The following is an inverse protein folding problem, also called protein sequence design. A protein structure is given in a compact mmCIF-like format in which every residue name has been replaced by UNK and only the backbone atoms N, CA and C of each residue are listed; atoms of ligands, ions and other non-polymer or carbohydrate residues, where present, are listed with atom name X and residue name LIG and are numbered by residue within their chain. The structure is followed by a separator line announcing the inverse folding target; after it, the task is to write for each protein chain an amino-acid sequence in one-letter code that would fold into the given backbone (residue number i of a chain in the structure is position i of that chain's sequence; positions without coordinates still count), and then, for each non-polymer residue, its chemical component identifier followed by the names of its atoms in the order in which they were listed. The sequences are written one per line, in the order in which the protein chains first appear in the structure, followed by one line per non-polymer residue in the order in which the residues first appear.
data_IF_406547139024
#
_entry.id   IF_406547139024
#
_cell.length_a   1.000
_cell.length_b   1.000
_cell.length_c   1.000
_cell.angle_alpha   90.00
_cell.angle_beta   90.00
_cell.angle_gamma   90.00
#
_symmetry.space_group_name_H-M   'P 1'
#
loop_
_entity.id
_entity.type
_entity.pdbx_description
1 polymer ?
#
# COMPACT_ATOMS: atom_id res chain seq x y z
N UNK A 1 13.79 18.49 -11.74
CA UNK A 1 13.87 19.77 -11.16
C UNK A 1 12.90 19.48 -10.29
N UNK A 2 13.97 18.99 -8.99
CA UNK A 2 14.07 19.28 -7.16
C UNK A 2 14.11 20.27 -6.58
N UNK A 3 12.44 20.77 -7.10
CA UNK A 3 12.37 21.90 -6.01
C UNK A 3 11.79 21.42 -5.02
N UNK A 4 11.94 21.72 -3.95
CA UNK A 4 11.96 21.12 -2.53
C UNK A 4 10.39 21.82 -2.52
N UNK A 5 9.63 20.37 -2.57
CA UNK A 5 8.27 20.25 -2.59
C UNK A 5 7.70 20.47 -1.05
N UNK A 6 8.05 21.89 -0.68
CA UNK A 6 7.60 22.10 0.50
C UNK A 6 6.09 21.35 0.85
N UNK A 7 6.47 20.16 1.77
CA UNK A 7 5.36 19.40 2.51
C UNK A 7 4.52 20.19 3.29
N UNK A 8 3.11 20.23 3.33
CA UNK A 8 2.54 20.93 4.66
C UNK A 8 1.85 20.12 5.70
N UNK A 9 2.87 20.93 7.20
CA UNK A 9 2.41 19.88 8.16
C UNK A 9 0.57 20.00 8.70
N UNK A 10 0.20 18.79 8.70
CA UNK A 10 -1.29 18.48 8.89
C UNK A 10 -1.59 17.86 9.71
N UNK A 11 -2.33 17.34 11.08
CA UNK A 11 -2.40 16.29 11.88
C UNK A 11 -2.28 14.58 11.54
N UNK A 12 -2.98 14.51 9.66
CA UNK A 12 -2.93 13.42 9.32
C UNK A 12 -1.73 13.47 8.59
N UNK A 13 -0.72 14.22 8.34
CA UNK A 13 0.32 14.08 7.63
C UNK A 13 1.31 12.95 8.31
N UNK A 14 1.69 12.19 7.36
CA UNK A 14 2.75 11.38 7.46
C UNK A 14 2.48 10.73 8.85
N UNK A 15 0.67 9.81 9.00
CA UNK A 15 0.43 8.84 9.61
C UNK A 15 0.31 7.34 9.06
N UNK A 16 1.46 6.68 9.42
CA UNK A 16 2.01 5.85 8.90
C UNK A 16 0.95 5.02 9.13
N UNK A 17 0.28 4.46 7.77
CA UNK A 17 -1.06 3.34 7.57
C UNK A 17 0.07 2.16 6.89
N UNK A 18 0.34 0.60 7.50
CA UNK A 18 0.15 -0.78 7.57
C UNK A 18 -0.76 -1.08 6.05
N UNK A 19 -0.04 -1.28 4.87
CA UNK A 19 -1.22 -2.10 3.82
C UNK A 19 -1.69 -3.43 4.74
N UNK A 20 -2.54 -3.47 4.65
CA UNK A 20 -3.43 -4.36 5.22
C UNK A 20 -3.58 -5.91 3.95
N UNK A 21 -4.44 -6.92 4.36
CA UNK A 21 -4.71 -8.14 3.41
C UNK A 21 -5.49 -7.68 2.10
N UNK A 22 -5.77 -6.58 1.63
CA UNK A 22 -6.82 -6.04 0.56
C UNK A 22 -5.86 -6.00 -0.56
N UNK A 23 -4.54 -5.91 -0.80
CA UNK A 23 -3.73 -5.93 -1.97
C UNK A 23 -2.74 -6.77 -2.42
N UNK A 24 -3.24 -7.92 -2.24
CA UNK A 24 -2.42 -9.56 -2.26
C UNK A 24 -2.73 -10.07 -3.83
N UNK A 25 -1.63 -10.07 -4.41
CA UNK A 25 -1.42 -11.03 -5.66
C UNK A 25 -2.28 -12.27 -5.79
N UNK A 26 -3.22 -12.88 -5.00
CA UNK A 26 -4.10 -14.07 -5.04
C UNK A 26 -5.17 -13.79 -3.94
N UNK A 27 -5.75 -12.71 -3.81
CA UNK A 27 -7.26 -12.41 -3.52
C UNK A 27 -7.72 -11.80 -4.89
N UNK A 28 -6.79 -11.39 -5.54
CA UNK A 28 -6.94 -11.03 -6.97
C UNK A 28 -7.55 -11.95 -8.14
N UNK A 29 -8.84 -12.11 -7.75
CA UNK A 29 -10.00 -13.79 -8.08
C UNK A 29 -10.60 -13.31 -7.64
N UNK A 30 -11.39 -13.12 -7.92
CA UNK A 30 -13.25 -13.29 -7.53
C UNK A 30 -13.68 -12.60 -5.94
N UNK A 31 -13.03 -12.01 -5.50
CA UNK A 31 -13.46 -11.04 -4.09
C UNK A 31 -14.16 -9.70 -4.78
N UNK A 32 -15.19 -9.29 -5.06
CA UNK A 32 -16.54 -8.61 -5.30
C UNK A 32 -15.73 -7.74 -4.22
N UNK A 33 -14.47 -7.46 -3.54
CA UNK A 33 -15.14 -6.21 -2.33
C UNK A 33 -14.09 -5.31 -2.78
N UNK A 34 -14.61 -3.99 -2.11
CA UNK A 34 -14.02 -2.99 -2.66
C UNK A 34 -12.33 -2.58 -1.96
N UNK A 35 -11.20 -1.96 -2.88
CA UNK A 35 -10.02 -2.43 -1.84
C UNK A 35 -10.41 -0.69 -1.38
N UNK A 36 -10.14 -1.51 -0.49
CA UNK A 36 -10.58 -0.05 0.77
C UNK A 36 -9.29 0.17 1.66
N UNK A 37 -8.84 1.67 2.06
CA UNK A 37 -7.35 1.45 2.79
C UNK A 37 -7.86 2.10 3.73
N UNK A 38 -7.69 1.21 5.18
CA UNK A 38 -8.57 1.74 6.51
C UNK A 38 -7.73 3.49 7.09
N UNK A 39 -8.04 4.54 7.10
CA UNK A 39 -7.64 5.50 7.98
C UNK A 39 -7.55 5.66 9.01
N UNK A 40 -8.76 5.54 10.06
CA UNK A 40 -8.62 5.70 11.03
C UNK A 40 -9.99 5.32 11.51
N UNK A 41 -10.27 5.72 13.21
CA UNK A 41 -11.85 4.93 13.79
C UNK A 41 -12.18 6.64 14.11
N UNK A 42 -13.18 6.43 15.01
CA UNK A 42 -13.97 7.94 15.35
C UNK A 42 -13.10 8.97 15.73
N UNK A 43 -12.11 8.83 16.66
CA UNK A 43 -11.07 9.68 17.41
C UNK A 43 -10.47 10.60 15.88
N UNK A 44 -10.31 10.09 15.00
CA UNK A 44 -9.68 10.51 13.95
C UNK A 44 -9.89 11.29 12.67
N UNK A 45 -11.86 11.02 12.41
CA UNK A 45 -12.49 11.93 11.72
C UNK A 45 -12.26 13.23 11.38
N UNK A 46 -11.94 13.99 12.55
CA UNK A 46 -11.90 15.09 12.19
C UNK A 46 -10.25 15.59 11.14
N UNK A 47 -9.50 15.12 11.64
CA UNK A 47 -7.96 15.10 10.86
C UNK A 47 -8.05 14.46 9.53
N UNK A 48 -8.99 13.21 9.13
CA UNK A 48 -9.33 13.03 8.15
C UNK A 48 -9.90 13.75 6.85
N UNK A 49 -11.32 14.39 7.81
CA UNK A 49 -12.35 15.58 6.93
C UNK A 49 -11.48 16.68 6.48
N UNK A 50 -10.58 17.22 7.52
CA UNK A 50 -9.87 18.39 7.25
C UNK A 50 -8.66 17.95 6.14
N UNK A 51 -7.82 16.77 6.21
CA UNK A 51 -7.18 16.33 5.34
C UNK A 51 -7.55 16.80 4.14
N UNK A 52 -8.49 15.65 3.69
CA UNK A 52 -9.11 15.87 2.47
C UNK A 52 -9.98 16.86 1.79
N UNK A 53 -10.01 18.31 2.72
CA UNK A 53 -10.84 19.97 2.63
C UNK A 53 -11.83 19.02 2.13
N UNK A 54 -12.60 17.89 2.23
CA UNK A 54 -13.77 18.18 1.46
C UNK A 54 -14.85 18.31 1.76
N UNK A 55 -15.82 18.63 1.05
CA UNK A 55 -16.75 19.15 1.04
C UNK A 55 -18.10 17.99 0.88
N UNK A 56 -19.12 18.00 1.51
CA UNK A 56 -19.51 16.42 1.85
C UNK A 56 -20.53 15.99 0.12
N UNK A 57 -20.06 16.52 -0.70
CA UNK A 57 -20.76 16.31 -2.27
C UNK A 57 -20.08 15.15 -2.70
N UNK A 58 -19.00 15.65 -2.98
CA UNK A 58 -17.72 14.71 -3.92
C UNK A 58 -16.63 14.52 -3.77
N UNK A 59 -16.72 13.25 -2.55
CA UNK A 59 -15.28 12.46 -1.89
C UNK A 59 -14.35 11.83 -3.07
N UNK A 60 -14.18 12.03 -4.16
CA UNK A 60 -13.49 12.06 -5.06
C UNK A 60 -12.14 12.86 -4.76
N UNK A 61 -11.24 12.42 -4.53
CA UNK A 61 -9.65 13.15 -4.81
C UNK A 61 -9.00 12.56 -5.80
N UNK A 62 -7.61 13.00 -5.90
CA UNK A 62 -6.50 12.76 -6.92
C UNK A 62 -5.55 12.90 -6.12
N UNK A 63 -4.79 11.88 -5.97
CA UNK A 63 -3.79 11.50 -5.33
C UNK A 63 -2.49 11.46 -6.25
N UNK A 64 -1.04 11.54 -5.55
CA UNK A 64 0.18 11.22 -6.63
C UNK A 64 0.85 10.01 -5.65
N UNK A 65 1.52 9.62 -6.76
CA UNK A 65 2.81 8.28 -6.70
C UNK A 65 4.31 9.02 -7.12
N UNK A 66 5.60 8.91 -6.08
CA UNK A 66 6.87 9.43 -6.75
C UNK A 66 6.84 8.61 -7.55
N UNK A 67 7.45 8.40 -8.62
CA UNK A 67 8.19 7.26 -9.32
C UNK A 67 9.23 6.82 -8.61
N UNK A 68 10.29 7.73 -8.31
CA UNK A 68 11.57 7.30 -7.07
C UNK A 68 10.94 6.89 -6.12
N UNK A 69 9.69 7.24 -5.37
CA UNK A 69 9.19 6.34 -4.54
C UNK A 69 8.89 5.07 -4.60
N UNK A 70 8.47 5.07 -5.48
CA UNK A 70 8.16 3.57 -6.05
C UNK A 70 9.01 2.68 -6.68
N UNK A 71 9.69 2.94 -7.08
CA UNK A 71 10.91 2.27 -7.47
C UNK A 71 11.90 2.16 -6.02
N UNK A 72 12.12 2.90 -5.00
CA UNK A 72 13.29 2.82 -3.97
C UNK A 72 12.14 1.31 -3.18
N UNK A 73 11.03 1.91 -3.26
CA UNK A 73 9.83 0.59 -2.59
C UNK A 73 10.03 -0.93 -2.81
N UNK A 74 10.44 -0.34 -4.61
CA UNK A 74 10.09 -2.17 -5.08
C UNK A 74 11.34 -2.64 -5.90
N UNK A 75 12.50 -2.19 -5.58
CA UNK A 75 13.52 -2.04 -5.31
C UNK A 75 13.94 -2.83 -4.02
N UNK A 76 13.98 -2.19 -2.83
CA UNK A 76 13.77 -2.96 -1.53
C UNK A 76 13.45 -4.60 -1.41
N UNK A 77 12.29 -4.49 -2.15
CA UNK A 77 11.30 -5.86 -1.56
C UNK A 77 11.95 -6.62 -2.81
N UNK A 78 12.96 -6.56 -3.72
CA UNK A 78 13.21 -7.35 -4.78
C UNK A 78 13.53 -8.49 -4.64
N UNK A 79 14.71 -8.91 -3.82
CA UNK A 79 15.05 -10.28 -3.45
C UNK A 79 13.57 -11.10 -2.85
N UNK A 80 12.96 -10.25 -1.97
CA UNK A 80 11.20 -11.29 -1.98
C UNK A 80 10.59 -11.79 -3.30
N UNK A 81 10.64 -10.84 -4.57
CA UNK A 81 10.06 -11.61 -5.81
C UNK A 81 11.07 -12.62 -6.93
N UNK A 82 12.19 -12.50 -6.17
CA UNK A 82 13.48 -12.91 -7.47
C UNK A 82 13.51 -14.27 -6.35
N UNK A 83 13.87 -14.75 -5.37
CA UNK A 83 13.33 -15.48 -4.30
C UNK A 83 12.66 -15.63 -3.22
N UNK A 84 11.20 -16.02 -3.41
CA UNK A 84 10.22 -15.65 -2.31
C UNK A 84 11.07 -16.90 -1.58
N UNK A 85 10.79 -16.18 -0.17
CA UNK A 85 10.58 -17.24 0.78
C UNK A 85 9.34 -17.84 1.04
N UNK A 86 9.55 -18.94 1.50
CA UNK A 86 8.30 -19.56 1.55
C UNK A 86 7.07 -19.49 1.99
N UNK A 87 6.14 -19.37 2.12
CA UNK A 87 4.60 -19.30 2.95
C UNK A 87 3.88 -20.24 3.36
N UNK A 88 3.98 -20.94 4.47
CA UNK A 88 3.57 -21.88 4.92
C UNK A 88 1.90 -22.51 4.44
N UNK A 89 1.89 -23.77 4.11
CA UNK A 89 0.79 -24.89 3.81
C UNK A 89 0.16 -25.53 4.88
N UNK A 90 -0.63 -26.45 5.52
CA UNK A 90 -1.05 -27.27 6.53
C UNK A 90 -0.71 -28.59 6.56
N UNK A 91 0.73 -28.07 6.29
CA UNK A 91 1.60 -29.76 6.39
C UNK A 91 3.00 -29.15 6.51
N UNK A 92 3.42 -27.72 6.89
CA UNK A 92 4.39 -26.78 6.45
C UNK A 92 5.29 -26.57 5.11
N UNK A 93 4.76 -27.23 3.85
CA UNK A 93 4.73 -26.55 2.13
C UNK A 93 4.45 -25.12 2.42
N UNK A 94 4.54 -24.76 0.81
CA UNK A 94 4.15 -23.66 0.55
C UNK A 94 3.27 -23.51 -0.21
N UNK A 95 2.07 -22.07 0.18
CA UNK A 95 1.89 -21.28 -1.10
C UNK A 95 2.68 -21.03 -1.98
N UNK A 96 2.72 -21.49 -3.27
CA UNK A 96 3.61 -21.14 -4.36
C UNK A 96 2.57 -19.82 -4.63
N UNK A 97 3.41 -18.74 -4.84
CA UNK A 97 1.93 -17.77 -5.84
C UNK A 97 2.18 -18.10 -7.43
N UNK A 98 0.48 -18.13 -7.37
CA UNK A 98 0.08 -18.60 -9.12
C UNK A 98 0.77 -17.72 -10.00
N UNK A 99 1.23 -16.61 -9.95
CA UNK A 99 1.97 -16.06 -11.03
C UNK A 99 3.45 -16.08 -10.55
N UNK A 100 3.99 -16.19 -11.77
CA UNK A 100 5.78 -15.61 -11.33
C UNK A 100 6.25 -14.54 -10.24
N UNK A 101 6.86 -14.56 -9.47
CA UNK A 101 6.74 -13.40 -8.83
C UNK A 101 8.13 -12.26 -9.22
N UNK A 102 8.83 -12.92 -9.60
CA UNK A 102 9.84 -12.36 -10.92
C UNK A 102 9.50 -11.72 -12.02
N UNK A 103 8.47 -12.38 -12.36
CA UNK A 103 8.38 -11.75 -13.91
C UNK A 103 7.41 -10.74 -13.54
N UNK A 104 6.43 -10.66 -12.40
CA UNK A 104 5.17 -10.07 -11.78
C UNK A 104 6.21 -8.52 -11.33
N UNK A 105 7.70 -8.82 -10.76
CA UNK A 105 8.29 -7.71 -10.88
C UNK A 105 9.03 -6.75 -11.47
N UNK A 106 9.90 -7.49 -12.78
CA UNK A 106 10.01 -7.13 -13.86
C UNK A 106 9.01 -6.54 -14.55
N UNK A 107 7.74 -6.64 -15.05
CA UNK A 107 6.81 -6.18 -15.78
C UNK A 107 6.48 -4.98 -14.93
N UNK A 108 5.95 -4.80 -13.25
CA UNK A 108 5.85 -3.46 -12.55
C UNK A 108 7.08 -2.82 -12.39
N UNK A 109 7.91 -3.34 -12.92
CA UNK A 109 9.04 -2.47 -12.86
C UNK A 109 9.28 -1.65 -13.99
N UNK A 110 9.08 -2.34 -15.15
CA UNK A 110 8.70 -1.59 -16.26
C UNK A 110 7.95 -0.52 -16.34
N UNK A 111 6.63 -1.15 -15.82
CA UNK A 111 5.74 -0.12 -15.78
C UNK A 111 5.61 1.25 -15.09
N UNK A 112 6.28 0.57 -13.86
CA UNK A 112 6.68 2.35 -12.87
C UNK A 112 7.97 3.02 -13.89
N UNK A 113 8.65 2.25 -14.51
CA UNK A 113 10.02 3.11 -15.24
C UNK A 113 9.15 3.92 -16.68
N UNK A 114 8.11 3.77 -16.88
CA UNK A 114 7.01 4.02 -18.11
C UNK A 114 6.32 4.99 -17.81
N UNK A 115 6.19 5.20 -16.02
CA UNK A 115 5.34 6.76 -16.05
C UNK A 115 6.05 7.79 -15.94
N UNK A 116 5.06 8.65 -16.14
CA UNK A 116 5.61 9.94 -15.62
C UNK A 116 6.30 10.17 -14.00
N UNK A 117 7.12 11.21 -13.58
CA UNK A 117 7.68 10.99 -12.25
C UNK A 117 6.51 11.20 -11.07
N UNK A 118 5.18 11.99 -11.51
CA UNK A 118 4.31 11.35 -10.57
C UNK A 118 3.13 10.77 -11.32
N UNK A 119 2.56 9.85 -10.21
CA UNK A 119 1.68 8.66 -11.16
C UNK A 119 0.16 9.35 -10.49
N UNK A 120 -0.30 9.79 -11.32
CA UNK A 120 -1.85 10.49 -10.38
C UNK A 120 -3.08 9.29 -10.37
N UNK A 121 -3.77 8.77 -9.33
CA UNK A 121 -4.90 8.04 -9.27
C UNK A 121 -5.94 9.01 -8.37
N UNK A 122 -7.17 7.96 -9.00
CA UNK A 122 -8.39 8.51 -8.00
C UNK A 122 -8.68 7.87 -7.49
N UNK A 123 -9.28 8.26 -5.98
CA UNK A 123 -9.71 7.75 -4.69
C UNK A 123 -10.98 8.02 -4.05
N UNK A 124 -11.47 7.49 -3.51
CA UNK A 124 -12.85 7.85 -3.00
C UNK A 124 -12.48 7.90 -1.45
N UNK A 125 -13.07 9.12 -0.66
CA UNK A 125 -13.13 8.61 0.83
C UNK A 125 -14.61 8.35 1.21
N UNK A 126 -14.45 7.22 2.07
CA UNK A 126 -15.83 6.55 1.93
C UNK A 126 -16.55 7.47 3.49
N UNK A 127 -17.51 6.64 3.53
CA UNK A 127 -18.74 7.67 4.78
C UNK A 127 -17.51 6.79 6.28
N UNK A 128 -17.84 6.79 7.20
CA UNK A 128 -17.70 5.83 8.39
C UNK A 128 -18.44 4.95 8.40
N UNK A 129 -18.27 3.76 8.30
CA UNK A 129 -18.91 2.85 8.81
C UNK A 129 -20.14 2.35 9.94
N UNK A 130 -20.84 1.27 9.91
CA UNK A 130 -21.20 1.26 11.19
C UNK A 130 -20.54 0.99 12.78
N UNK A 131 -19.13 0.95 12.48
CA UNK A 131 -18.17 0.81 13.55
C UNK A 131 -17.39 2.20 13.53
N UNK A 132 -17.49 3.58 13.33
CA UNK A 132 -16.94 4.60 12.94
C UNK A 132 -15.73 4.66 12.57
N UNK A 133 -15.39 3.35 11.22
CA UNK A 133 -14.13 3.35 10.73
C UNK A 133 -14.60 4.28 9.28
N UNK A 134 -13.75 4.32 8.92
CA UNK A 134 -13.50 5.49 7.65
C UNK A 134 -11.75 4.94 7.24
N UNK A 135 -12.49 4.88 5.68
CA UNK A 135 -12.00 4.13 4.46
C UNK A 135 -11.30 5.01 3.60
N UNK A 136 -10.46 4.69 2.27
CA UNK A 136 -10.20 5.30 1.24
C UNK A 136 -10.48 4.13 0.05
N UNK A 137 -11.34 4.46 -0.72
CA UNK A 137 -11.46 3.49 -1.91
C UNK A 137 -10.42 3.71 -2.83
N UNK A 138 -9.93 2.61 -3.64
CA UNK A 138 -8.89 2.68 -4.42
C UNK A 138 -9.28 1.73 -5.45
N UNK A 139 -9.97 2.89 -7.00
CA UNK A 139 -9.96 2.21 -8.01
C UNK A 139 -9.22 1.07 -8.66
N UNK A 140 -9.56 0.16 -9.60
CA UNK A 140 -8.74 -0.79 -10.16
C UNK A 140 -7.67 -0.32 -11.15
N UNK A 141 -7.80 0.63 -11.71
CA UNK A 141 -6.73 1.15 -12.17
C UNK A 141 -5.55 2.22 -11.41
N UNK A 142 -6.01 2.10 -10.01
CA UNK A 142 -4.60 2.31 -9.59
C UNK A 142 -3.23 1.88 -9.43
N UNK A 143 -2.56 2.65 -9.06
CA UNK A 143 -0.93 1.66 -8.85
C UNK A 143 -0.85 1.09 -8.02
N UNK A 144 -1.29 1.14 -6.91
CA UNK A 144 -1.39 0.82 -5.57
C UNK A 144 -2.02 -0.56 -6.07
N UNK A 145 -3.18 -1.19 -6.87
CA UNK A 145 -3.53 -2.26 -7.23
C UNK A 145 -3.09 -3.03 -7.98
N UNK A 146 -2.50 -1.91 -8.93
CA UNK A 146 -1.39 -2.50 -10.01
C UNK A 146 -0.16 -3.61 -10.15
N UNK A 147 0.90 -2.46 -9.27
CA UNK A 147 1.32 -2.78 -8.37
C UNK A 147 1.64 -3.56 -7.44
N UNK A 148 2.28 -4.96 -7.27
CA UNK A 148 1.58 -5.49 -5.87
C UNK A 148 2.81 -5.21 -5.23
N UNK A 149 2.20 -4.20 -3.71
CA UNK A 149 3.49 -4.32 -2.38
C UNK A 149 3.29 -4.83 -1.49
N UNK A 150 4.52 -5.52 -0.85
CA UNK A 150 4.21 -6.54 0.08
C UNK A 150 3.51 -6.51 1.33
N UNK A 151 2.66 -6.61 2.10
CA UNK A 151 2.09 -6.33 3.13
C UNK A 151 3.16 -5.77 4.48
N UNK A 152 4.37 -5.49 4.21
CA UNK A 152 5.63 -5.07 5.08
C UNK A 152 6.12 -3.88 4.02
N UNK A 153 5.00 -3.07 3.76
CA UNK A 153 4.94 -1.78 3.15
C UNK A 153 3.86 -0.80 3.87
N UNK A 154 4.51 0.59 4.88
CA UNK A 154 3.75 1.83 4.90
C UNK A 154 3.41 2.57 4.10
N UNK A 155 2.08 3.49 4.32
CA UNK A 155 1.65 4.18 3.54
C UNK A 155 1.44 5.74 4.30
N UNK A 156 2.35 6.82 4.09
CA UNK A 156 1.41 7.77 4.53
C UNK A 156 1.11 9.06 3.40
N UNK A 157 0.47 9.95 4.13
CA UNK A 157 -0.30 11.23 3.36
C UNK A 157 0.54 12.48 3.70
N UNK A 158 0.45 12.82 2.41
CA UNK A 158 1.28 14.28 2.61
C UNK A 158 0.53 15.58 2.07
N UNK A 159 0.43 16.49 2.10
CA UNK A 159 -0.15 17.89 1.37
C UNK A 159 1.13 18.34 1.17
N UNK A 160 1.25 18.39 -0.83
CA UNK A 160 2.63 19.17 -1.07
C UNK A 160 1.96 19.80 -2.46
N UNK A 161 2.82 21.04 -2.93
CA UNK A 161 2.77 21.88 -3.84
C UNK A 161 3.01 21.20 -5.19
N UNK A 162 2.60 20.60 -6.06
CA UNK A 162 2.63 19.62 -6.83
C UNK A 162 2.74 20.31 -8.25
N UNK A 163 1.47 20.93 -8.35
CA UNK A 163 1.20 22.18 -9.37
C UNK A 163 1.09 23.31 -9.14
N UNK A 164 1.83 24.47 -9.89
CA UNK A 164 1.67 25.96 -10.02
C UNK A 164 -0.11 26.65 -9.50
N UNK A 165 -0.41 25.60 -8.57
CA UNK A 165 -2.09 26.25 -8.17
C UNK A 165 -1.87 26.36 -6.69
N UNK A 166 -2.91 27.38 -6.57
CA UNK A 166 -3.38 27.57 -4.74
C UNK A 166 -3.69 25.76 -4.07
N UNK A 167 -3.86 25.05 -4.60
CA UNK A 167 -4.68 23.66 -3.69
C UNK A 167 -3.02 22.90 -3.69
N UNK A 168 -3.25 22.30 -2.42
CA UNK A 168 -2.43 21.43 -2.10
C UNK A 168 -3.12 19.71 -2.74
N UNK A 169 -1.61 19.41 -3.46
CA UNK A 169 -2.30 18.00 -3.98
C UNK A 169 -1.82 17.15 -3.28
N UNK A 170 -2.35 15.62 -2.79
CA UNK A 170 -2.08 14.92 -1.87
C UNK A 170 -1.10 13.77 -2.68
N UNK A 171 -0.19 13.27 -2.05
CA UNK A 171 1.22 12.72 -2.02
C UNK A 171 1.33 11.81 -1.23
N UNK A 172 1.11 10.17 -1.61
CA UNK A 172 1.56 9.05 -1.09
C UNK A 172 2.36 8.29 -1.35
N UNK A 173 3.51 8.19 0.03
CA UNK A 173 4.83 8.06 0.23
C UNK A 173 4.51 6.66 0.83
N UNK A 174 5.20 5.69 0.27
CA UNK A 174 5.89 4.24 0.57
C UNK A 174 6.70 3.96 1.43
N UNK A 175 6.66 3.44 2.38
CA UNK A 175 7.78 3.12 2.82
C UNK A 175 8.04 1.80 3.20
N UNK A 176 9.34 1.26 3.55
CA UNK A 176 9.62 -0.26 4.28
C UNK A 176 9.28 -0.70 5.28
N UNK A 177 8.70 -1.50 5.72
CA UNK A 177 8.05 -1.69 7.71
C UNK A 177 8.69 -3.82 7.24
N UNK A 178 9.59 -3.79 7.76
CA UNK A 178 9.84 -5.57 8.10
C UNK A 178 9.29 -5.82 10.02
N UNK A 179 8.18 -5.54 9.90
CA UNK A 179 8.14 -6.77 11.18
C UNK A 179 7.42 -8.09 11.04
N UNK A 180 8.45 -8.60 12.26
CA UNK A 180 7.85 -9.92 12.53
C UNK A 180 6.43 -10.25 12.39
N UNK A 181 6.05 -10.66 11.58
CA UNK A 181 4.52 -10.75 11.66
C UNK A 181 4.28 -12.58 12.39
N UNK A 182 4.01 -12.83 13.32
CA UNK A 182 4.30 -14.11 13.88
C UNK A 182 2.39 -14.41 13.39
N UNK A 183 1.95 -15.56 13.23
CA UNK A 183 0.60 -15.88 12.37
C UNK A 183 0.85 -17.53 13.32
N UNK A 184 -0.63 -17.87 13.94
CA UNK A 184 -0.49 -19.35 14.06
C UNK A 184 -1.08 -19.66 13.05
N UNK A 185 -1.06 -20.67 12.33
CA UNK A 185 -1.54 -21.60 11.64
C UNK A 185 -1.69 -23.00 12.23
N UNK A 186 -2.86 -23.24 11.98
CA UNK A 186 -2.91 -25.14 11.95
C UNK A 186 -2.76 -26.02 10.48
N UNK A 187 -1.74 -27.14 11.38
CA UNK A 187 -0.93 -28.28 10.22
C UNK A 187 -1.32 -29.34 11.21
N UNK A 188 -2.03 -29.93 10.04
CA UNK A 188 -2.34 -31.73 10.99
C UNK A 188 -2.98 -31.27 11.87
N UNK A 189 -4.14 -30.37 11.99
CA UNK A 189 -4.83 -30.13 13.52
C UNK A 189 -3.81 -29.82 14.46
N UNK A 190 -2.67 -29.89 14.34
CA UNK A 190 -1.93 -28.91 15.56
C UNK A 190 -1.60 -27.34 15.13
N UNK A 191 -1.34 -25.98 16.69
CA UNK A 191 -1.47 -25.17 15.60
C UNK A 191 0.36 -24.64 15.94
N UNK A 192 0.76 -24.64 14.93
CA UNK A 192 2.04 -24.17 14.61
C UNK A 192 2.33 -22.33 14.59
N UNK A 193 3.27 -21.97 15.19
CA UNK A 193 3.91 -20.55 15.02
C UNK A 193 4.55 -20.47 13.92
N UNK A 194 4.09 -19.83 13.31
CA UNK A 194 4.97 -19.14 12.04
C UNK A 194 5.62 -18.03 11.78
N UNK A 195 6.28 -17.18 11.57
CA UNK A 195 7.26 -16.30 11.33
C UNK A 195 7.13 -15.60 10.01
N UNK A 196 6.27 -14.65 9.45
CA UNK A 196 6.58 -14.17 7.89
C UNK A 196 8.35 -13.20 8.32
N UNK A 197 9.10 -13.75 7.47
CA UNK A 197 10.44 -13.01 7.04
C UNK A 197 10.50 -12.02 5.71
N UNK A 198 9.80 -11.28 5.51
CA UNK A 198 10.22 -10.45 4.23
C UNK A 198 11.38 -10.36 3.47
N UNK A 199 12.65 -10.07 4.27
CA UNK A 199 14.14 -10.23 3.81
C UNK A 199 15.28 -11.11 4.47
N UNK A 200 15.60 -11.87 3.42
CA UNK A 200 16.81 -12.70 4.06
C UNK A 200 17.71 -11.88 4.61
N UNK A 201 18.67 -11.68 5.79
CA UNK A 201 20.18 -11.75 5.31
C UNK A 201 20.65 -12.75 4.63
N UNK A 202 21.53 -12.56 3.73
CA UNK A 202 22.36 -13.39 2.65
C UNK A 202 22.77 -13.95 3.55
N UNK A 203 22.79 -15.26 3.44
CA UNK A 203 23.83 -16.03 4.55
C UNK A 203 25.16 -16.37 3.56
N UNK A 204 25.98 -15.01 3.45
CA UNK A 204 27.31 -15.74 2.87
C UNK A 204 28.16 -16.64 3.81
#
# INVERSE_FOLDING_TARGET
MDANLKAFDHPFSNKEIALVDSFVLTKLGEGHGESTLYLGGKGAHEDIASFFDAPFKDKMFQVYFSKANLLKIFNFYQPFYKNPHSFYMSDGRLIEFQNDLSKHYDECFKKINASDEYVSNEVELLNPDSQDRQYLRVFAGSILREIFLPYSVKICFKKIHLHNNHHLDILIECSPYIAAKKHNIKVGGKSVNVEFNYLNPSKD
#
